data_IF_153133350105
#
_entry.id   IF_153133350105
#
_cell.length_a   1.000
_cell.length_b   1.000
_cell.length_c   1.000
_cell.angle_alpha   90.00
_cell.angle_beta   90.00
_cell.angle_gamma   90.00
#
_symmetry.space_group_name_H-M   'P 1'
#
loop_
_entity.id
_entity.type
_entity.pdbx_description
1 polymer ?
#
# COMPACT_ATOMS: atom_id res chain seq x y z
N UNK A 1 -22.81 11.35 15.93
CA UNK A 1 -22.36 12.72 15.29
C UNK A 1 -21.00 12.86 14.82
N UNK A 2 -20.65 13.09 13.70
CA UNK A 2 -19.48 13.98 13.62
C UNK A 2 -19.43 15.00 13.29
N UNK A 3 -17.79 15.79 13.01
CA UNK A 3 -18.04 17.07 12.91
C UNK A 3 -16.24 17.09 12.18
N UNK A 4 -16.77 18.38 11.09
CA UNK A 4 -15.65 18.57 10.24
C UNK A 4 -14.47 19.29 10.97
N UNK A 5 -13.33 18.98 11.47
CA UNK A 5 -11.85 19.32 11.71
C UNK A 5 -11.62 20.74 11.20
N UNK A 6 -11.58 21.80 11.83
CA UNK A 6 -11.07 23.13 11.84
C UNK A 6 -9.51 23.22 11.08
N UNK A 7 -9.49 22.31 10.89
CA UNK A 7 -8.00 21.98 10.53
C UNK A 7 -8.26 21.46 9.45
N UNK A 8 -9.28 21.47 8.57
CA UNK A 8 -9.10 20.23 7.75
C UNK A 8 -9.11 21.46 6.35
N UNK A 9 -8.32 20.80 5.03
CA UNK A 9 -7.91 22.36 4.06
C UNK A 9 -9.32 22.67 3.19
N UNK A 10 -10.82 22.28 3.10
CA UNK A 10 -12.12 22.27 2.65
C UNK A 10 -13.08 22.51 3.80
N UNK A 11 -12.70 22.75 4.81
CA UNK A 11 -13.37 23.33 5.66
C UNK A 11 -14.46 23.88 5.22
N UNK A 12 -15.51 24.09 6.17
CA UNK A 12 -17.02 24.53 6.19
C UNK A 12 -16.42 26.25 5.83
N UNK A 13 -17.05 27.04 4.89
CA UNK A 13 -16.71 28.61 4.87
C UNK A 13 -15.65 29.12 3.96
N UNK A 14 -14.70 27.98 3.22
CA UNK A 14 -13.47 28.17 2.19
C UNK A 14 -14.27 28.21 0.76
N UNK A 15 -15.07 27.49 0.48
CA UNK A 15 -15.93 27.34 -1.17
C UNK A 15 -17.23 26.00 -0.73
N UNK A 16 -18.23 26.55 -0.39
CA UNK A 16 -19.47 25.89 -0.52
C UNK A 16 -19.69 25.13 -1.52
N UNK A 17 -18.92 25.09 -2.82
CA UNK A 17 -19.14 24.01 -4.07
C UNK A 17 -18.26 22.85 -3.24
N UNK A 18 -17.24 22.53 -2.67
CA UNK A 18 -16.09 21.81 -2.00
C UNK A 18 -16.97 20.77 -1.15
N UNK A 19 -17.01 19.59 -0.89
CA UNK A 19 -17.38 18.50 0.39
C UNK A 19 -16.51 18.97 1.21
N UNK A 20 -17.07 19.30 2.50
CA UNK A 20 -15.67 19.72 3.48
C UNK A 20 -15.24 18.83 4.50
N UNK A 21 -15.19 17.17 3.97
CA UNK A 21 -15.07 16.11 4.21
C UNK A 21 -13.67 15.22 3.68
N UNK A 22 -13.50 16.38 2.28
CA UNK A 22 -12.17 15.85 1.61
C UNK A 22 -11.31 16.35 2.36
N UNK A 23 -10.24 15.18 2.57
CA UNK A 23 -8.60 15.82 2.78
C UNK A 23 -8.00 15.85 1.48
N UNK A 24 -7.94 14.83 0.86
CA UNK A 24 -7.12 14.80 -0.97
C UNK A 24 -8.02 14.41 -1.46
N UNK A 25 -7.62 15.19 -3.29
CA UNK A 25 -8.31 14.38 -3.90
C UNK A 25 -7.16 13.95 -5.03
N UNK A 26 -7.68 13.71 -6.51
CA UNK A 26 -7.03 13.02 -7.87
C UNK A 26 -6.23 11.87 -7.03
N UNK A 27 -7.18 10.41 -6.75
CA UNK A 27 -6.92 9.54 -6.75
C UNK A 27 -7.69 8.76 -7.55
N UNK A 28 -7.58 7.31 -7.67
CA UNK A 28 -8.59 6.71 -9.01
C UNK A 28 -9.21 5.45 -7.81
N UNK A 29 -8.04 4.78 -7.33
CA UNK A 29 -8.92 3.66 -6.70
C UNK A 29 -8.12 3.10 -5.30
N UNK A 30 -8.01 4.56 -4.22
CA UNK A 30 -7.06 4.20 -3.46
C UNK A 30 -7.19 2.81 -2.60
N UNK A 31 -6.22 1.84 -2.15
CA UNK A 31 -6.34 0.11 -1.67
C UNK A 31 -5.17 0.77 -0.23
N UNK A 32 -5.33 -0.57 0.60
CA UNK A 32 -4.84 -0.84 1.47
C UNK A 32 -3.30 0.34 1.95
N UNK A 33 -4.62 1.20 3.35
CA UNK A 33 -3.90 2.22 4.02
C UNK A 33 -3.24 1.94 5.14
N UNK A 34 -1.95 2.54 5.70
CA UNK A 34 -1.43 2.20 6.84
C UNK A 34 -0.66 3.56 7.14
N UNK A 35 -0.28 3.41 8.40
CA UNK A 35 0.68 4.72 9.26
C UNK A 35 1.73 3.82 10.08
N UNK A 36 2.53 4.44 10.14
CA UNK A 36 3.99 4.20 11.03
C UNK A 36 3.35 4.95 12.49
N UNK A 37 4.32 4.32 13.10
CA UNK A 37 4.31 4.46 14.46
C UNK A 37 4.43 6.45 15.03
N UNK A 38 5.34 7.12 13.61
CA UNK A 38 5.85 8.39 13.83
C UNK A 38 3.98 8.92 13.23
N UNK A 39 3.23 8.37 12.90
CA UNK A 39 1.77 8.88 12.29
C UNK A 39 1.76 9.06 10.81
N UNK A 40 3.07 8.61 9.97
CA UNK A 40 2.90 9.24 8.48
C UNK A 40 2.05 7.89 7.85
N UNK A 41 1.65 8.24 6.96
CA UNK A 41 0.44 7.92 6.02
C UNK A 41 1.16 7.07 4.89
N UNK A 42 0.98 5.86 4.62
CA UNK A 42 1.22 5.03 3.33
C UNK A 42 -0.60 4.67 3.11
N UNK A 43 -0.55 4.04 1.82
CA UNK A 43 -1.69 4.27 0.84
C UNK A 43 -1.04 3.69 -0.58
N UNK A 44 -1.89 2.60 -1.14
CA UNK A 44 -1.37 2.54 -2.78
C UNK A 44 -2.71 2.87 -3.27
N UNK A 45 -2.90 3.30 -4.54
CA UNK A 45 -3.25 3.95 -5.36
C UNK A 45 -3.84 2.52 -6.80
N UNK A 46 -4.55 1.74 -6.81
CA UNK A 46 -4.81 1.15 -8.39
C UNK A 46 -4.74 1.73 -9.68
N UNK A 47 -3.93 1.59 -10.23
CA UNK A 47 -3.95 1.91 -11.50
C UNK A 47 -5.29 1.69 -12.36
N UNK A 48 -5.26 1.85 -14.06
CA UNK A 48 -6.38 1.81 -15.04
C UNK A 48 -5.17 0.52 -15.79
N UNK A 49 -4.02 1.62 -16.76
CA UNK A 49 -3.61 0.41 -17.51
C UNK A 49 -2.59 0.24 -17.40
N UNK A 50 -1.42 2.02 -16.79
CA UNK A 50 -0.24 1.82 -17.23
C UNK A 50 1.21 1.23 -15.73
N UNK A 51 0.07 2.06 -15.02
CA UNK A 51 1.07 1.87 -13.90
C UNK A 51 0.20 1.88 -12.45
N UNK A 52 0.89 1.15 -11.18
CA UNK A 52 0.59 0.65 -10.08
C UNK A 52 1.26 1.68 -8.92
N UNK A 53 0.68 1.95 -8.40
CA UNK A 53 1.49 3.40 -7.77
C UNK A 53 1.05 3.52 -6.02
N UNK A 54 2.29 3.88 -5.47
CA UNK A 54 1.72 3.77 -3.65
C UNK A 54 2.58 5.42 -3.51
N UNK A 55 1.74 5.61 -2.15
CA UNK A 55 1.88 7.07 -2.15
C UNK A 55 2.14 7.23 -0.72
N UNK A 56 2.66 8.03 0.38
CA UNK A 56 3.18 8.52 1.23
C UNK A 56 2.50 10.06 1.82
N UNK A 57 2.70 10.60 2.81
CA UNK A 57 2.27 11.49 3.52
C UNK A 57 2.73 11.72 5.15
N UNK A 58 3.53 12.22 5.56
CA UNK A 58 4.23 12.67 6.45
C UNK A 58 3.24 13.01 7.28
N UNK A 59 3.61 12.79 8.82
CA UNK A 59 2.15 13.59 9.83
C UNK A 59 1.89 14.42 10.11
N UNK A 60 2.95 15.27 9.43
CA UNK A 60 2.60 17.08 9.52
C UNK A 60 1.79 17.54 8.54
N UNK A 61 1.56 16.74 7.24
CA UNK A 61 0.95 17.07 6.18
C UNK A 61 -0.60 17.77 6.79
N UNK A 62 -0.73 18.71 5.82
CA UNK A 62 -2.28 19.66 6.27
C UNK A 62 -3.34 19.12 5.23
N UNK A 63 -3.13 17.65 4.19
CA UNK A 63 -4.18 18.02 3.33
C UNK A 63 -4.10 18.97 2.12
N UNK A 64 -5.25 18.55 1.55
CA UNK A 64 -5.57 19.60 0.17
C UNK A 64 -4.43 18.90 -0.97
N UNK A 65 -3.76 18.02 -0.41
CA UNK A 65 -2.93 17.02 -1.83
C UNK A 65 -4.26 16.82 -2.94
N UNK A 66 -3.86 16.92 -4.04
CA UNK A 66 -4.05 16.77 -5.24
C UNK A 66 -3.18 15.34 -6.12
N UNK A 67 -3.61 14.22 -6.28
CA UNK A 67 -3.15 13.03 -6.75
C UNK A 67 -2.56 12.83 -8.28
N UNK A 68 -3.41 13.75 -8.65
CA UNK A 68 -3.61 13.66 -10.49
C UNK A 68 -4.07 13.21 -11.16
N UNK A 69 -4.88 12.22 -10.72
CA UNK A 69 -5.85 11.66 -11.31
C UNK A 69 -7.36 12.18 -11.81
N UNK A 70 -7.46 12.21 -13.37
CA UNK A 70 -7.66 11.25 -14.45
C UNK A 70 -6.19 11.72 -15.10
N UNK A 71 -5.56 12.83 -14.63
CA UNK A 71 -4.32 13.46 -15.91
C UNK A 71 -3.33 12.62 -15.60
N UNK A 72 -2.60 11.68 -14.37
CA UNK A 72 -1.47 10.74 -14.39
C UNK A 72 -1.83 9.70 -14.23
N UNK A 73 -1.28 8.60 -14.60
CA UNK A 73 -1.07 7.51 -13.61
C UNK A 73 0.52 6.95 -13.38
N UNK A 74 0.72 7.29 -12.04
CA UNK A 74 2.44 7.18 -11.64
C UNK A 74 2.60 8.68 -12.03
N UNK A 75 3.88 8.77 -12.28
CA UNK A 75 4.63 9.72 -13.30
C UNK A 75 4.07 10.35 -14.31
N UNK A 76 3.35 9.42 -14.83
CA UNK A 76 3.24 9.64 -16.08
C UNK A 76 2.04 9.96 -16.74
N UNK A 77 1.88 10.85 -18.29
CA UNK A 77 0.78 11.26 -18.02
C UNK A 77 -0.08 10.16 -18.85
N UNK A 78 -1.61 10.35 -17.94
CA UNK A 78 -2.46 9.27 -19.14
C UNK A 78 -3.27 9.40 -19.99
N UNK A 79 -2.50 8.88 -21.26
CA UNK A 79 -2.95 9.09 -22.37
C UNK A 79 -4.37 7.80 -22.84
N UNK A 80 -5.01 8.42 -22.72
CA UNK A 80 -6.62 7.81 -22.86
C UNK A 80 -7.18 8.24 -23.93
N UNK A 81 -8.19 7.80 -24.70
CA UNK A 81 -9.29 7.76 -25.58
C UNK A 81 -9.89 9.05 -25.52
N UNK A 82 -9.36 10.12 -24.14
CA UNK A 82 -10.11 11.02 -23.73
C UNK A 82 -9.53 12.15 -24.01
N UNK A 83 -8.72 12.26 -25.22
CA UNK A 83 -7.87 13.37 -25.39
C UNK A 83 -7.10 14.05 -24.32
N UNK A 84 -6.63 13.46 -23.71
CA UNK A 84 -5.56 13.90 -22.94
C UNK A 84 -4.46 13.50 -23.75
N UNK A 85 -3.73 14.31 -24.27
CA UNK A 85 -2.38 14.54 -24.91
C UNK A 85 -1.32 14.85 -23.44
N UNK A 86 0.33 15.17 -23.91
CA UNK A 86 0.96 14.95 -23.24
C UNK A 86 0.71 16.59 -23.22
N UNK A 87 1.02 17.61 -24.06
CA UNK A 87 0.19 19.42 -23.96
C UNK A 87 -0.52 19.44 -22.56
N UNK A 88 -1.24 18.40 -22.42
CA UNK A 88 -2.78 18.60 -21.45
C UNK A 88 -2.49 18.66 -19.93
N UNK A 89 -1.40 17.34 -19.94
CA UNK A 89 -0.60 16.69 -18.54
C UNK A 89 0.16 17.85 -18.57
N UNK A 90 1.32 18.26 -19.47
CA UNK A 90 1.73 19.80 -19.04
C UNK A 90 1.38 20.70 -18.62
N UNK A 91 0.15 21.40 -19.17
CA UNK A 91 -0.59 22.60 -18.69
C UNK A 91 -1.10 22.61 -17.45
N UNK A 92 -1.86 20.96 -17.02
CA UNK A 92 -1.94 20.61 -16.19
C UNK A 92 -1.00 21.01 -14.60
N UNK A 93 0.13 20.14 -15.12
CA UNK A 93 1.12 20.29 -14.11
C UNK A 93 1.91 22.17 -13.67
N UNK A 94 1.34 22.88 -14.70
CA UNK A 94 2.02 24.28 -14.66
C UNK A 94 0.79 24.93 -13.37
N UNK A 95 -0.33 24.29 -14.04
CA UNK A 95 -2.12 24.85 -13.31
C UNK A 95 -1.88 24.67 -11.84
N UNK A 96 -1.67 23.19 -11.07
CA UNK A 96 -1.55 23.03 -10.16
C UNK A 96 -0.77 22.03 -9.32
N UNK A 97 -0.50 22.26 -8.40
CA UNK A 97 0.46 21.02 -7.39
C UNK A 97 0.01 19.82 -7.52
N UNK A 98 0.29 18.86 -7.63
CA UNK A 98 0.29 17.42 -8.28
C UNK A 98 1.35 16.68 -7.24
N UNK A 99 1.06 16.40 -6.09
CA UNK A 99 1.73 14.99 -5.33
C UNK A 99 1.64 14.25 -6.22
N UNK A 100 3.00 13.80 -6.37
CA UNK A 100 3.45 12.55 -7.10
C UNK A 100 3.86 11.59 -6.57
N UNK A 101 3.04 10.12 -6.69
CA UNK A 101 3.67 9.02 -5.75
C UNK A 101 5.15 8.90 -5.91
N UNK A 102 5.24 8.06 -4.68
CA UNK A 102 6.82 7.47 -4.14
C UNK A 102 7.58 6.39 -4.36
N UNK A 103 6.31 5.60 -5.43
CA UNK A 103 6.82 3.87 -5.77
C UNK A 103 5.80 3.98 -6.61
N UNK A 104 6.07 3.60 -7.80
CA UNK A 104 5.24 3.18 -8.95
C UNK A 104 5.89 1.80 -9.81
N UNK A 105 4.94 1.09 -10.45
CA UNK A 105 5.74 -0.32 -10.99
C UNK A 105 4.46 -0.04 -12.29
N UNK A 106 5.22 -0.56 -13.22
CA UNK A 106 4.28 -0.80 -14.56
C UNK A 106 3.04 -1.89 -14.77
N UNK A 107 2.01 -1.16 -14.62
CA UNK A 107 1.11 -2.26 -14.78
C UNK A 107 0.79 -3.25 -16.16
N UNK A 108 1.67 -4.71 -15.56
CA UNK A 108 1.55 -5.89 -16.56
C UNK A 108 1.08 -6.52 -17.17
N UNK A 109 -0.20 -5.48 -17.29
CA UNK A 109 -1.87 -6.60 -17.56
C UNK A 109 -2.29 -7.41 -16.98
N UNK A 110 -2.98 -8.33 -17.01
CA UNK A 110 -3.68 -9.06 -16.09
C UNK A 110 -3.15 -10.52 -16.49
N UNK A 111 -3.68 -11.55 -15.36
CA UNK A 111 -3.38 -12.81 -15.45
C UNK A 111 -4.79 -13.33 -16.29
N UNK A 112 -5.87 -12.76 -16.51
CA UNK A 112 -6.93 -13.34 -17.41
C UNK A 112 -7.02 -12.90 -19.08
N UNK A 113 -6.00 -11.91 -19.18
CA UNK A 113 -5.39 -12.00 -20.53
C UNK A 113 -4.18 -12.90 -20.94
N UNK A 114 -3.82 -13.91 -20.17
CA UNK A 114 -2.76 -14.97 -20.59
C UNK A 114 -1.49 -14.54 -20.08
N UNK A 115 -1.38 -13.54 -19.79
CA UNK A 115 -0.04 -13.29 -18.93
C UNK A 115 -0.07 -13.58 -17.63
N UNK A 116 0.95 -14.69 -17.58
CA UNK A 116 1.60 -15.49 -15.68
C UNK A 116 1.89 -14.50 -15.02
N UNK A 117 2.80 -13.31 -15.49
CA UNK A 117 3.78 -12.19 -14.67
C UNK A 117 2.82 -10.58 -14.56
N UNK A 118 1.39 -10.71 -14.55
CA UNK A 118 0.82 -9.74 -14.66
C UNK A 118 0.48 -9.28 -13.42
N UNK A 119 1.29 -7.46 -13.02
CA UNK A 119 0.88 -6.67 -12.36
C UNK A 119 -0.13 -5.84 -12.49
N UNK A 120 -1.55 -6.29 -12.02
CA UNK A 120 -2.58 -5.54 -12.37
C UNK A 120 -3.13 -4.96 -11.24
N UNK A 121 -2.85 -5.24 -10.03
CA UNK A 121 -3.68 -4.57 -8.29
C UNK A 121 -2.64 -4.45 -7.66
N UNK A 122 -2.21 -3.21 -7.24
CA UNK A 122 -1.52 -3.20 -6.07
C UNK A 122 -2.55 -3.61 -4.94
N UNK A 123 -2.10 -3.91 -3.47
CA UNK A 123 -3.31 -4.13 -2.28
C UNK A 123 -2.59 -3.12 -1.25
N UNK A 124 -1.72 -2.25 -1.74
CA UNK A 124 -0.58 -1.75 -0.29
C UNK A 124 -0.44 -2.61 0.37
N UNK A 125 -0.07 -2.24 1.85
CA UNK A 125 0.59 -2.80 3.04
C UNK A 125 0.72 -2.04 4.15
N UNK A 126 1.92 -2.61 4.86
CA UNK A 126 2.06 -1.48 5.92
C UNK A 126 3.65 -1.68 6.24
N UNK A 127 3.95 -0.62 7.49
CA UNK A 127 6.05 -0.21 7.40
C UNK A 127 5.71 -1.14 8.54
N UNK A 128 7.24 -1.74 8.15
CA UNK A 128 7.82 -2.37 8.83
C UNK A 128 8.24 -2.27 10.27
N UNK A 129 7.61 -2.28 11.26
CA UNK A 129 8.35 -1.76 12.57
C UNK A 129 7.82 -2.52 14.00
N UNK A 130 8.54 -3.97 14.16
CA UNK A 130 8.49 -4.60 15.03
C UNK A 130 8.54 -3.84 16.54
N UNK A 131 7.60 -4.60 17.42
CA UNK A 131 7.96 -4.11 18.92
C UNK A 131 9.44 -5.03 19.32
N UNK A 132 9.42 -5.86 19.12
CA UNK A 132 11.09 -7.08 19.43
C UNK A 132 11.78 -7.32 17.94
N UNK A 133 13.18 -6.70 18.43
CA UNK A 133 13.73 -6.82 16.65
C UNK A 133 14.14 -8.22 16.88
N UNK A 134 14.33 -8.48 15.49
CA UNK A 134 14.48 -9.70 14.83
C UNK A 134 15.22 -9.88 14.04
N UNK A 135 16.62 -10.22 14.84
CA UNK A 135 17.82 -9.91 14.21
C UNK A 135 18.52 -10.60 12.69
N UNK A 136 17.61 -11.79 12.07
CA UNK A 136 17.13 -11.73 10.82
C UNK A 136 16.48 -11.35 9.57
N UNK A 137 15.41 -10.33 10.59
CA UNK A 137 14.70 -9.43 9.50
C UNK A 137 15.24 -8.35 9.94
N UNK A 138 16.25 -8.09 10.37
CA UNK A 138 16.81 -6.68 10.60
C UNK A 138 16.75 -5.66 9.48
N UNK A 139 17.47 -6.33 8.01
CA UNK A 139 16.98 -5.41 7.17
C UNK A 139 15.59 -5.41 6.31
N UNK A 140 14.97 -5.65 7.06
CA UNK A 140 13.35 -4.75 6.60
C UNK A 140 12.60 -4.09 7.35
N UNK A 141 13.71 -3.60 8.63
CA UNK A 141 13.08 -2.78 9.26
C UNK A 141 12.84 -1.14 8.64
N UNK A 142 11.73 -0.53 8.80
CA UNK A 142 11.01 0.56 8.10
C UNK A 142 10.99 0.77 7.13
N UNK A 143 10.67 -0.21 6.39
CA UNK A 143 10.18 -0.98 4.56
C UNK A 143 9.18 -0.61 5.06
N UNK A 144 8.29 -0.32 3.37
CA UNK A 144 7.31 -0.35 3.19
C UNK A 144 7.12 -1.69 2.73
N UNK A 145 6.18 -2.69 3.29
CA UNK A 145 6.22 -4.20 2.81
C UNK A 145 4.57 -3.92 2.62
N UNK A 146 4.54 -3.89 0.75
CA UNK A 146 3.28 -3.97 -0.13
C UNK A 146 3.01 -5.06 -0.97
N UNK A 147 1.69 -5.87 -1.26
CA UNK A 147 2.17 -6.78 -2.51
C UNK A 147 0.76 -6.59 -3.91
N UNK A 148 0.88 -7.39 -4.77
CA UNK A 148 0.42 -7.13 -6.03
C UNK A 148 -1.33 -8.53 -6.11
N UNK A 149 -2.28 -8.57 -6.19
CA UNK A 149 -3.12 -9.37 -6.13
C UNK A 149 -2.81 -10.24 -7.24
N UNK A 150 -2.38 -9.57 -8.19
CA UNK A 150 -2.17 -10.56 -9.74
C UNK A 150 -0.94 -11.62 -9.95
N UNK A 151 0.12 -10.36 -9.20
CA UNK A 151 1.13 -11.33 -9.42
C UNK A 151 1.50 -12.05 -8.22
N UNK A 152 1.12 -11.81 -6.68
CA UNK A 152 1.46 -12.48 -5.65
C UNK A 152 2.79 -11.93 -5.34
N UNK A 153 3.30 -11.18 -5.55
CA UNK A 153 4.66 -10.46 -5.37
C UNK A 153 4.56 -9.38 -4.03
N UNK A 154 5.08 -9.40 -3.02
CA UNK A 154 5.82 -9.18 -1.89
C UNK A 154 6.76 -7.87 -2.02
N UNK A 155 6.38 -6.80 -1.97
CA UNK A 155 7.79 -5.79 -2.25
C UNK A 155 7.87 -5.26 -0.75
N UNK A 156 9.64 -4.44 -0.59
CA UNK A 156 9.91 -3.37 0.15
C UNK A 156 10.25 -2.28 -0.36
N UNK A 157 9.83 -1.22 -0.25
CA UNK A 157 10.61 -0.37 -0.43
C UNK A 157 10.80 0.99 1.24
N UNK A 158 12.33 1.18 0.64
CA UNK A 158 13.04 1.50 1.79
C UNK A 158 13.16 2.98 1.19
N UNK A 159 12.77 4.30 2.14
CA UNK A 159 13.32 5.40 2.03
C UNK A 159 14.88 5.28 1.76
N UNK A 160 15.40 6.27 0.57
CA UNK A 160 17.25 6.19 0.68
C UNK A 160 17.57 7.36 1.99
N UNK A 161 16.63 8.24 2.18
CA UNK A 161 17.37 8.97 3.40
C UNK A 161 16.03 9.21 4.07
N UNK A 162 16.27 9.45 5.55
CA UNK A 162 15.02 9.88 6.68
C UNK A 162 13.80 11.00 5.87
N UNK A 163 14.61 11.97 5.42
CA UNK A 163 13.92 13.07 4.86
C UNK A 163 13.71 13.11 3.87
N UNK A 164 14.17 12.06 2.67
CA UNK A 164 13.89 11.81 1.37
C UNK A 164 12.71 11.17 0.88
N UNK A 165 11.74 11.79 -0.60
CA UNK A 165 10.67 10.98 -0.97
C UNK A 165 10.99 10.05 -1.60
N UNK A 166 12.19 10.01 -1.96
CA UNK A 166 12.68 8.81 -2.54
C UNK A 166 12.68 7.53 -2.17
N UNK A 167 12.46 6.76 -2.67
CA UNK A 167 12.29 4.76 -2.28
C UNK A 167 13.14 4.28 -3.50
N UNK A 168 14.16 2.85 -2.86
CA UNK A 168 14.16 2.07 -3.46
C UNK A 168 12.86 0.82 -3.71
N UNK A 169 12.34 0.76 -4.13
CA UNK A 169 11.62 -1.11 -4.47
C UNK A 169 12.85 -2.36 -4.63
N UNK A 170 12.21 -3.40 -3.99
CA UNK A 170 12.75 -4.51 -3.66
C UNK A 170 11.90 -5.70 -3.58
N UNK A 171 11.89 -6.41 -4.29
CA UNK A 171 11.49 -7.81 -4.58
C UNK A 171 11.58 -8.59 -3.20
N UNK A 172 10.69 -9.03 -2.21
CA UNK A 172 11.15 -9.33 -1.06
C UNK A 172 10.59 -10.92 -1.04
N UNK A 173 9.41 -11.63 -1.72
CA UNK A 173 8.96 -12.61 -2.23
C UNK A 173 8.06 -12.69 -3.36
N UNK A 174 8.08 -13.75 -3.90
CA UNK A 174 7.50 -13.95 -5.26
C UNK A 174 6.66 -15.17 -4.29
N UNK A 175 5.12 -15.34 -4.57
CA UNK A 175 4.50 -16.10 -3.92
C UNK A 175 3.16 -16.72 -4.64
N UNK A 176 2.43 -17.67 -4.61
CA UNK A 176 1.21 -17.88 -5.24
C UNK A 176 0.27 -17.55 -5.33
N UNK A 177 0.09 -16.56 -4.42
CA UNK A 177 -0.79 -15.94 -3.46
C UNK A 177 -2.02 -15.11 -4.56
N UNK A 178 -2.93 -14.79 -4.47
CA UNK A 178 -3.53 -14.02 -4.71
C UNK A 178 -3.86 -12.63 -3.68
N UNK A 179 -3.08 -11.50 -3.16
CA UNK A 179 -2.55 -10.69 -2.22
C UNK A 179 -4.00 -9.84 -2.29
N UNK A 180 -4.68 -10.21 -1.27
CA UNK A 180 -5.98 -9.12 -1.43
C UNK A 180 -5.68 -8.10 -0.27
N UNK A 181 -4.51 -8.35 0.90
CA UNK A 181 -4.59 -7.17 1.87
C UNK A 181 -3.18 -8.08 2.65
N UNK A 182 -2.35 -6.95 3.27
CA UNK A 182 -1.22 -6.64 4.03
C UNK A 182 -1.86 -6.44 5.37
N UNK A 183 -1.26 -6.66 6.46
CA UNK A 183 -1.46 -6.30 7.63
C UNK A 183 -0.80 -6.64 8.98
N UNK A 184 -1.06 -5.96 10.47
CA UNK A 184 0.18 -6.13 10.79
C UNK A 184 -0.96 -6.07 12.03
N UNK A 185 -0.41 -7.32 13.33
CA UNK A 185 -0.31 -7.35 14.57
C UNK A 185 -0.27 -6.60 15.77
N UNK A 186 -0.56 -6.31 16.74
CA UNK A 186 0.00 -5.72 17.74
C UNK A 186 1.21 -5.86 17.94
N UNK A 187 2.26 -6.83 17.68
CA UNK A 187 3.80 -6.98 18.15
C UNK A 187 4.10 -6.72 17.14
N UNK A 188 3.63 -5.75 15.88
CA UNK A 188 4.48 -5.70 14.45
C UNK A 188 4.90 -6.72 13.42
N UNK A 189 3.81 -8.09 13.90
CA UNK A 189 4.90 -9.07 12.78
C UNK A 189 3.53 -8.72 11.60
N UNK A 190 3.95 -8.73 10.73
CA UNK A 190 3.37 -8.96 9.40
C UNK A 190 2.53 -10.16 9.17
N UNK A 191 1.20 -10.09 8.28
CA UNK A 191 0.15 -10.78 7.84
C UNK A 191 -0.19 -10.68 6.18
N UNK A 192 -0.40 -11.67 5.40
CA UNK A 192 -0.78 -11.60 3.92
C UNK A 192 -2.16 -12.01 3.82
N UNK A 193 -2.97 -11.87 3.65
CA UNK A 193 -4.61 -12.53 3.59
C UNK A 193 -4.63 -13.02 1.41
N UNK A 194 -4.51 -13.78 1.78
CA UNK A 194 -4.39 -14.80 0.06
C UNK A 194 -6.14 -15.04 -0.64
N UNK A 195 -6.29 -14.55 -1.35
CA UNK A 195 -7.99 -14.49 -1.48
C UNK A 195 -8.18 -15.62 -2.26
N UNK A 196 -7.26 -16.52 -3.21
CA UNK A 196 -7.52 -17.78 -3.78
C UNK A 196 -7.83 -18.69 -3.06
N UNK A 197 -6.89 -18.86 -1.68
CA UNK A 197 -7.10 -19.89 -0.53
C UNK A 197 -8.24 -19.65 -0.01
N UNK A 198 -8.50 -18.38 0.28
CA UNK A 198 -9.24 -18.23 1.50
C UNK A 198 -8.48 -18.33 3.08
N UNK A 199 -7.06 -17.92 2.85
CA UNK A 199 -6.59 -18.16 4.34
C UNK A 199 -5.23 -16.41 4.18
N UNK A 200 -5.26 -16.27 5.70
CA UNK A 200 -4.50 -15.21 5.93
C UNK A 200 -3.35 -16.11 6.59
N UNK A 201 -1.88 -15.59 5.96
CA UNK A 201 -0.58 -16.35 6.11
C UNK A 201 0.26 -15.26 6.98
N UNK A 202 1.04 -15.43 8.10
CA UNK A 202 1.82 -14.90 8.60
C UNK A 202 3.11 -15.47 8.35
N UNK A 203 4.34 -14.58 7.90
CA UNK A 203 5.52 -14.49 7.05
C UNK A 203 6.77 -14.19 8.14
N UNK A 204 6.45 -13.05 9.03
CA UNK A 204 7.66 -12.14 9.32
C UNK A 204 8.23 -13.03 10.88
N UNK A 205 7.62 -13.97 11.18
CA UNK A 205 7.95 -14.48 12.68
C UNK A 205 9.25 -15.27 12.55
N UNK A 206 9.58 -16.18 11.55
CA UNK A 206 10.36 -17.01 11.56
C UNK A 206 11.81 -16.83 10.41
N UNK A 207 11.72 -16.23 9.87
CA UNK A 207 12.93 -15.96 8.97
C UNK A 207 13.15 -17.35 7.81
N UNK A 208 12.18 -18.41 7.75
CA UNK A 208 11.94 -19.24 6.57
C UNK A 208 10.16 -19.18 6.12
N UNK A 209 10.19 -19.75 4.79
CA UNK A 209 9.00 -19.64 4.37
C UNK A 209 8.21 -21.19 5.42
N UNK A 210 6.84 -20.33 4.93
CA UNK A 210 6.37 -22.01 6.15
C UNK A 210 4.58 -21.39 6.14
N UNK A 211 3.83 -22.11 5.38
CA UNK A 211 2.55 -21.85 5.04
C UNK A 211 1.90 -22.28 6.77
N UNK A 212 1.13 -21.50 7.02
CA UNK A 212 0.31 -21.29 8.22
C UNK A 212 -1.05 -21.38 7.88
N UNK A 213 -2.16 -22.65 7.83
CA UNK A 213 -3.04 -22.51 7.59
C UNK A 213 -4.07 -21.96 8.87
N UNK A 214 -4.41 -20.54 9.03
CA UNK A 214 -5.14 -19.66 9.41
C UNK A 214 -7.19 -20.75 9.51
N UNK A 215 -7.02 -21.64 10.50
CA UNK A 215 -8.56 -22.23 10.58
C UNK A 215 -9.14 -21.15 11.38
N UNK A 216 -9.80 -20.13 11.16
CA UNK A 216 -10.92 -18.82 11.69
C UNK A 216 -9.80 -18.05 11.95
N UNK A 217 -10.90 -17.05 11.97
CA UNK A 217 -10.90 -15.59 12.61
C UNK A 217 -11.39 -15.79 13.56
N UNK A 218 -10.94 -16.15 15.00
CA UNK A 218 -11.58 -16.48 16.12
C UNK A 218 -10.60 -15.45 17.11
N UNK A 219 -11.28 -14.14 17.69
CA UNK A 219 -10.67 -13.28 18.76
C UNK A 219 -9.68 -14.05 19.35
N UNK A 220 -8.76 -13.83 20.08
CA UNK A 220 -7.59 -14.41 21.11
C UNK A 220 -8.47 -14.55 22.14
N UNK A 221 -8.14 -15.66 22.96
CA UNK A 221 -8.29 -16.27 23.84
C UNK A 221 -7.24 -16.25 24.95
N UNK A 222 -7.46 -15.90 26.04
CA UNK A 222 -6.30 -14.75 26.72
C UNK A 222 -5.49 -16.13 27.95
N UNK A 223 -5.91 -17.05 28.17
CA UNK A 223 -5.39 -17.93 28.89
C UNK A 223 -4.58 -18.92 29.07
N UNK A 224 -3.94 -19.17 27.31
CA UNK A 224 -3.01 -20.49 27.77
C UNK A 224 -1.60 -20.26 26.83
N UNK A 225 -1.45 -19.15 25.84
CA UNK A 225 -0.01 -18.75 25.42
C UNK A 225 1.01 -19.90 25.01
N UNK A 226 0.52 -20.97 24.64
CA UNK A 226 1.21 -22.34 24.02
C UNK A 226 0.77 -22.49 22.54
N UNK A 227 1.55 -22.27 21.34
CA UNK A 227 1.36 -23.35 20.43
C UNK A 227 2.65 -24.36 20.57
N UNK A 228 2.18 -25.43 20.90
CA UNK A 228 3.30 -26.51 20.34
C UNK A 228 2.80 -27.02 18.99
N UNK A 229 4.38 -26.71 18.49
CA UNK A 229 4.44 -28.01 17.09
C UNK A 229 5.21 -29.03 17.74
N UNK A 230 4.40 -30.07 17.12
CA UNK A 230 5.33 -31.58 16.85
C UNK A 230 5.22 -31.94 15.75
N UNK A 231 6.08 -31.58 14.84
CA UNK A 231 6.13 -32.31 13.80
C UNK A 231 7.74 -33.25 13.77
N UNK A 232 7.53 -34.68 13.92
CA UNK A 232 8.04 -35.83 13.60
C UNK A 232 8.28 -35.39 11.92
N UNK A 233 9.65 -36.43 11.60
CA UNK A 233 9.60 -36.18 10.43
C UNK A 233 10.78 -37.78 10.37
N UNK A 234 10.37 -38.63 9.55
CA UNK A 234 10.83 -40.46 9.00
C UNK A 234 12.55 -39.66 8.37
#
# INVERSE_FOLDING_TARGET
MYGIPASNPFAVGIDDSIRPEIWSYGLRNPWGLSFDKEGNFYFADVGQDQFEEWNFAPASDKGGRNYGWSHFEGESCLITKDNITQTVCDDYLKANDVSMPQGTYHHGGSPWDGNSYAHCSITGGVPYQPKKKVKKLKHLENMYIYGDFCSGYIWGATRERPDEVKFKNEVLADTPFSISAIGEDSRGSVYVADYGSNLVQGYFKSGKPGVHKISKLSCFDDKTFKVKYSIQID
#
